data_IF_187896604101
#
_entry.id   IF_187896604101
#
_cell.length_a   1.000
_cell.length_b   1.000
_cell.length_c   1.000
_cell.angle_alpha   90.00
_cell.angle_beta   90.00
_cell.angle_gamma   90.00
#
_symmetry.space_group_name_H-M   'P 1'
#
loop_
_entity.id
_entity.type
_entity.pdbx_description
1 polymer ?
#
# COMPACT_ATOMS: atom_id res chain seq x y z
N UNK A 1 -21.32 0.77 14.19
CA UNK A 1 -20.50 0.01 14.77
C UNK A 1 -20.42 -1.57 14.13
N UNK A 2 -21.71 -2.15 13.88
CA UNK A 2 -21.98 -3.12 12.95
C UNK A 2 -20.99 -3.12 12.10
N UNK A 3 -21.20 -2.52 10.98
CA UNK A 3 -20.23 -2.47 9.54
C UNK A 3 -19.17 -2.67 9.54
N UNK A 4 -18.36 -2.27 10.58
CA UNK A 4 -16.91 -2.17 10.41
C UNK A 4 -16.37 -3.65 10.92
N UNK A 5 -16.94 -4.38 11.76
CA UNK A 5 -16.53 -5.89 12.02
C UNK A 5 -16.18 -6.92 10.83
N UNK A 6 -17.59 -6.78 10.39
CA UNK A 6 -17.31 -7.53 8.87
C UNK A 6 -15.88 -6.78 7.87
N UNK A 7 -15.74 -6.10 8.57
CA UNK A 7 -14.29 -5.34 7.18
C UNK A 7 -12.90 -6.13 8.03
N UNK A 8 -13.04 -6.09 9.42
CA UNK A 8 -12.23 -6.86 10.48
C UNK A 8 -12.10 -8.52 10.37
N UNK A 9 -13.08 -9.19 9.93
CA UNK A 9 -13.27 -10.29 10.43
C UNK A 9 -12.41 -10.92 8.51
N UNK A 10 -12.43 -10.30 7.48
CA UNK A 10 -12.26 -10.09 6.15
C UNK A 10 -10.37 -9.63 6.26
N UNK A 11 -10.17 -9.03 6.97
CA UNK A 11 -8.32 -8.74 7.06
C UNK A 11 -7.50 -9.77 7.72
N UNK A 12 -8.77 -10.23 8.90
CA UNK A 12 -7.66 -11.13 9.96
C UNK A 12 -7.10 -12.48 9.37
N UNK A 13 -7.89 -13.02 8.41
CA UNK A 13 -7.27 -14.60 7.71
C UNK A 13 -6.28 -13.84 6.68
N UNK A 14 -6.30 -12.83 5.99
CA UNK A 14 -5.72 -12.04 4.63
C UNK A 14 -4.06 -11.85 6.05
N UNK A 15 -4.51 -11.43 7.06
CA UNK A 15 -2.75 -10.51 7.89
C UNK A 15 -2.01 -12.48 8.26
N UNK A 16 -3.13 -13.04 8.79
CA UNK A 16 -2.24 -13.97 9.19
C UNK A 16 -1.50 -15.10 8.08
N UNK A 17 -2.31 -15.18 6.78
CA UNK A 17 -1.73 -15.80 5.86
C UNK A 17 -0.35 -14.93 5.44
N UNK A 18 -0.22 -13.35 5.15
CA UNK A 18 0.78 -12.88 5.03
C UNK A 18 2.19 -12.43 6.08
N UNK A 19 1.63 -12.63 7.21
CA UNK A 19 2.98 -12.63 8.34
C UNK A 19 3.38 -14.07 8.02
N UNK A 20 2.73 -15.55 8.58
CA UNK A 20 3.34 -16.66 8.06
C UNK A 20 4.62 -16.54 6.95
N UNK A 21 4.60 -15.77 6.06
CA UNK A 21 5.36 -15.71 4.63
C UNK A 21 6.15 -14.80 4.76
N UNK A 22 5.82 -13.62 5.50
CA UNK A 22 7.10 -12.23 5.54
C UNK A 22 8.34 -13.06 5.99
N UNK A 23 8.92 -12.68 4.80
CA UNK A 23 10.81 -13.12 5.00
C UNK A 23 11.33 -12.17 3.83
N UNK A 24 13.11 -11.90 3.90
CA UNK A 24 13.50 -11.56 2.91
C UNK A 24 13.42 -12.49 2.10
N UNK A 25 13.52 -12.02 0.33
CA UNK A 25 13.06 -12.60 -0.57
C UNK A 25 14.16 -11.87 -1.78
N UNK A 26 14.50 -12.23 -2.85
CA UNK A 26 15.05 -11.97 -4.25
C UNK A 26 13.81 -10.69 -4.68
N UNK A 27 13.60 -9.63 -4.36
CA UNK A 27 12.24 -8.76 -4.67
C UNK A 27 13.14 -6.83 -4.98
N UNK A 28 12.36 -6.36 -5.51
CA UNK A 28 12.66 -5.09 -5.39
C UNK A 28 12.18 -4.52 -4.18
N UNK A 29 12.09 -4.93 -2.98
CA UNK A 29 12.07 -4.59 -1.46
C UNK A 29 13.26 -4.52 -1.09
N UNK A 30 14.47 -4.88 -2.02
CA UNK A 30 15.82 -4.89 -1.71
C UNK A 30 16.62 -3.03 -1.64
N UNK A 31 15.38 -3.24 -3.54
CA UNK A 31 16.04 -2.18 -3.66
C UNK A 31 15.75 -0.70 -2.98
N UNK A 32 14.25 -0.80 -2.69
CA UNK A 32 13.32 0.13 -1.96
C UNK A 32 14.66 0.71 -0.96
N UNK A 33 14.45 -0.20 -0.08
CA UNK A 33 15.36 -0.45 1.50
C UNK A 33 16.34 -0.23 0.78
N UNK A 34 17.60 -0.24 0.14
CA UNK A 34 18.73 0.35 -0.29
C UNK A 34 18.57 1.57 -0.26
N UNK A 35 17.41 1.91 -1.26
CA UNK A 35 17.03 3.78 -1.51
C UNK A 35 16.64 4.23 -0.49
N UNK A 36 16.04 3.57 0.60
CA UNK A 36 15.95 4.13 1.46
C UNK A 36 17.03 4.37 2.59
N UNK A 37 17.86 3.96 2.69
CA UNK A 37 19.22 4.04 3.41
C UNK A 37 20.13 5.05 2.86
N UNK A 38 20.30 4.68 1.75
CA UNK A 38 21.28 5.99 0.65
C UNK A 38 20.73 7.12 1.41
N UNK A 39 19.71 7.92 0.85
CA UNK A 39 18.76 8.78 1.73
C UNK A 39 18.68 9.44 3.34
N UNK A 40 18.44 8.44 3.70
CA UNK A 40 19.03 8.85 5.18
C UNK A 40 20.42 9.16 5.27
N UNK A 41 21.40 8.41 4.87
CA UNK A 41 22.43 8.78 5.01
C UNK A 41 23.02 10.53 4.30
N UNK A 42 22.21 10.93 3.78
CA UNK A 42 22.10 12.28 3.04
C UNK A 42 22.50 12.32 1.68
N UNK A 43 22.43 11.37 0.34
CA UNK A 43 22.50 10.76 -0.54
C UNK A 43 21.41 11.52 -1.18
N UNK A 44 21.22 12.22 -2.38
CA UNK A 44 20.29 12.34 -3.69
C UNK A 44 19.80 11.54 -4.34
N UNK A 45 18.35 11.10 -4.86
CA UNK A 45 18.10 10.36 -5.75
C UNK A 45 18.67 11.08 -7.29
N UNK A 46 18.92 10.80 -8.18
CA UNK A 46 19.48 11.33 -9.74
C UNK A 46 20.58 12.35 -9.61
N UNK A 47 21.00 12.29 -8.62
CA UNK A 47 22.07 13.21 -8.24
C UNK A 47 23.34 12.39 -7.77
N UNK A 48 23.20 11.62 -6.84
CA UNK A 48 24.16 10.72 -6.33
C UNK A 48 23.80 9.19 -6.52
N UNK A 49 23.04 8.88 -7.39
CA UNK A 49 22.53 8.01 -7.46
C UNK A 49 21.17 7.76 -8.50
N UNK A 50 21.21 6.08 -9.33
CA UNK A 50 20.01 6.26 -10.12
C UNK A 50 18.86 5.53 -9.46
N UNK A 51 17.78 6.03 -9.61
CA UNK A 51 16.49 5.06 -9.05
C UNK A 51 15.56 5.41 -10.39
N UNK A 52 15.04 4.01 -11.13
CA UNK A 52 14.19 3.70 -11.98
C UNK A 52 12.63 4.59 -11.65
N UNK A 53 12.10 4.24 -10.83
CA UNK A 53 10.40 5.04 -10.12
C UNK A 53 10.81 6.10 -9.58
N UNK A 54 9.64 7.13 -9.96
CA UNK A 54 9.19 8.63 -9.56
C UNK A 54 9.83 8.73 -8.12
N UNK A 55 10.48 9.76 -8.34
CA UNK A 55 11.56 10.55 -6.99
C UNK A 55 10.79 10.28 -5.38
N UNK A 56 9.52 10.60 -5.76
CA UNK A 56 8.27 10.54 -4.67
C UNK A 56 8.47 9.24 -4.26
N UNK A 57 8.51 7.98 -4.96
CA UNK A 57 8.60 6.60 -4.28
C UNK A 57 9.96 6.51 -3.42
N UNK A 58 11.09 6.92 -3.76
CA UNK A 58 12.52 6.79 -3.10
C UNK A 58 12.09 7.68 -1.63
N UNK A 59 11.65 8.64 -1.48
CA UNK A 59 11.14 9.49 -0.23
C UNK A 59 10.22 8.88 0.38
N UNK A 60 9.44 8.23 -0.08
CA UNK A 60 8.49 7.29 0.63
C UNK A 60 8.83 5.91 1.28
N UNK A 61 10.01 5.48 0.78
CA UNK A 61 10.29 4.40 1.18
C UNK A 61 11.77 4.51 2.45
N UNK A 62 12.25 5.97 2.30
CA UNK A 62 12.86 6.76 3.55
C UNK A 62 12.09 6.48 4.59
N UNK A 63 10.87 6.90 4.17
CA UNK A 63 9.91 7.42 5.50
C UNK A 63 9.67 5.80 5.71
N UNK A 64 9.27 4.84 5.44
CA UNK A 64 8.79 3.57 5.65
C UNK A 64 10.46 2.95 6.35
N UNK A 65 11.20 3.37 5.90
CA UNK A 65 12.44 2.53 6.55
C UNK A 65 13.11 3.25 7.95
N UNK A 66 13.15 4.64 8.23
CA UNK A 66 12.81 5.54 9.32
C UNK A 66 11.83 4.87 10.08
N UNK A 67 10.63 4.64 10.01
CA UNK A 67 9.57 3.68 10.71
C UNK A 67 9.68 2.49 11.15
N UNK A 68 10.64 1.55 10.25
CA UNK A 68 10.72 0.66 10.29
C UNK A 68 12.45 0.09 11.06
N UNK A 69 12.67 1.22 11.89
CA UNK A 69 14.18 1.46 12.48
C UNK A 69 15.23 0.60 11.92
N UNK A 70 15.19 1.09 10.32
CA UNK A 70 16.27 0.12 9.50
C UNK A 70 16.18 -1.49 9.63
N UNK A 71 14.81 -1.55 10.37
CA UNK A 71 14.97 -3.36 9.76
C UNK A 71 13.67 -4.26 9.14
N UNK A 72 14.60 -4.61 7.88
CA UNK A 72 14.52 -5.04 6.34
C UNK A 72 12.77 -5.91 6.63
N UNK A 73 12.52 -6.97 7.90
CA UNK A 73 11.27 -7.40 7.97
C UNK A 73 10.32 -6.60 8.81
N UNK A 74 10.47 -5.68 9.14
CA UNK A 74 9.28 -4.98 9.55
C UNK A 74 9.08 -3.58 8.54
N UNK A 75 10.21 -3.87 6.94
CA UNK A 75 9.93 -2.83 5.97
C UNK A 75 9.15 -3.57 4.83
N UNK A 76 8.99 -4.88 4.83
CA UNK A 76 8.41 -5.78 4.01
C UNK A 76 6.74 -5.33 4.37
N UNK A 77 6.33 -4.89 5.42
CA UNK A 77 5.34 -4.99 6.66
C UNK A 77 4.33 -4.04 5.66
N UNK A 78 5.16 -2.91 5.24
CA UNK A 78 4.71 -1.86 4.26
C UNK A 78 3.96 -1.90 3.65
N UNK A 79 3.68 -3.21 2.46
CA UNK A 79 3.38 -3.28 1.06
C UNK A 79 1.87 -4.26 1.87
N UNK A 80 1.99 -4.89 3.14
CA UNK A 80 0.63 -5.24 3.39
C UNK A 80 -0.07 -4.62 4.26
N UNK A 81 0.35 -3.33 4.66
CA UNK A 81 -0.42 -2.40 5.10
C UNK A 81 -1.33 -1.45 4.16
N UNK A 82 -0.32 -0.79 3.23
CA UNK A 82 -0.76 0.00 2.14
C UNK A 82 -1.93 -1.02 1.51
N UNK A 83 -1.72 -2.27 1.25
CA UNK A 83 -2.91 -3.00 0.58
C UNK A 83 -4.20 -3.30 1.87
N UNK A 84 -3.95 -3.59 2.71
CA UNK A 84 -5.46 -3.45 3.51
C UNK A 84 -6.00 -1.94 3.71
N UNK A 85 -5.11 -0.98 3.37
CA UNK A 85 -5.49 0.41 3.29
C UNK A 85 -6.32 0.80 1.96
N UNK A 86 -5.51 0.00 1.01
CA UNK A 86 -6.51 0.38 -0.28
C UNK A 86 -7.74 -0.66 -0.48
N UNK A 87 -7.87 -1.59 0.09
CA UNK A 87 -8.91 -2.77 0.48
C UNK A 87 -9.88 -1.71 1.83
N UNK A 88 -9.51 -1.14 2.64
CA UNK A 88 -10.39 -0.11 2.99
C UNK A 88 -10.93 0.78 2.34
N UNK A 89 -10.77 1.78 1.60
CA UNK A 89 -11.04 2.70 0.91
C UNK A 89 -11.61 2.38 -0.45
N UNK A 90 -11.37 0.56 -0.72
CA UNK A 90 -12.37 0.15 -1.73
C UNK A 90 -14.12 -0.33 -1.05
N UNK A 91 -13.84 -0.79 0.03
CA UNK A 91 -15.35 -0.67 1.14
C UNK A 91 -15.66 0.34 1.22
N UNK A 92 -15.25 1.42 1.29
CA UNK A 92 -16.08 3.60 1.69
C UNK A 92 -16.97 3.33 0.35
N UNK A 93 -15.62 2.87 -0.63
CA UNK A 93 -16.25 3.57 -1.87
C UNK A 93 -17.82 2.94 -2.32
N UNK A 94 -17.20 1.61 -2.09
CA UNK A 94 -18.63 0.75 -2.62
C UNK A 94 -19.96 0.75 -2.11
N UNK A 95 -19.34 1.43 -0.40
CA UNK A 95 -20.44 1.30 0.53
C UNK A 95 -21.43 3.10 -0.02
N UNK A 96 -20.24 3.72 -0.13
CA UNK A 96 -20.71 5.38 -0.07
C UNK A 96 -21.59 5.63 -1.91
N UNK A 97 -21.59 4.60 -2.36
CA UNK A 97 -22.30 4.08 -4.10
C UNK A 97 -23.46 3.68 -3.77
N UNK A 98 -23.45 2.49 -3.32
CA UNK A 98 -24.43 1.37 -3.09
C UNK A 98 -25.62 1.56 -2.03
N UNK A 99 -25.26 2.19 -0.89
CA UNK A 99 -25.77 2.07 -0.02
C UNK A 99 -25.58 0.71 1.28
N UNK A 100 -25.32 -0.35 0.00
CA UNK A 100 -25.22 -1.81 0.51
C UNK A 100 -23.97 -2.32 0.90
N UNK A 101 -23.61 -2.91 2.60
CA UNK A 101 -22.90 -3.89 2.86
C UNK A 101 -22.07 -4.99 2.53
N UNK A 102 -23.07 -6.00 2.03
CA UNK A 102 -22.81 -6.97 1.30
C UNK A 102 -21.74 -6.88 -0.09
N UNK A 103 -22.34 -5.61 -0.52
CA UNK A 103 -21.59 -5.18 -2.03
C UNK A 103 -20.62 -4.54 -1.87
N UNK A 104 -20.32 -4.22 -0.56
CA UNK A 104 -18.80 -3.55 -0.19
C UNK A 104 -18.15 -4.46 0.17
N UNK A 105 -18.21 -5.54 1.61
CA UNK A 105 -17.92 -6.95 1.57
C UNK A 105 -16.78 -7.29 0.50
N UNK A 106 -18.35 -7.65 -0.78
CA UNK A 106 -17.84 -8.92 -1.41
C UNK A 106 -16.88 -8.23 -3.08
N UNK A 107 -16.66 -6.59 -2.76
CA UNK A 107 -15.84 -6.00 -3.40
C UNK A 107 -14.46 -6.16 -2.73
N UNK A 108 -14.34 -5.62 -1.46
CA UNK A 108 -13.28 -5.92 -0.41
C UNK A 108 -12.79 -7.51 -0.37
N UNK A 109 -13.26 -8.12 -0.42
CA UNK A 109 -13.09 -9.67 -0.79
C UNK A 109 -12.32 -10.17 -1.48
N UNK A 110 -12.98 -9.69 -2.99
CA UNK A 110 -12.34 -9.96 -4.46
C UNK A 110 -11.19 -9.37 -4.60
N UNK A 111 -10.66 -7.85 -4.22
CA UNK A 111 -9.77 -7.14 -4.36
C UNK A 111 -8.73 -7.96 -3.66
N UNK A 112 -8.65 -8.19 -2.27
CA UNK A 112 -7.45 -8.67 -0.94
C UNK A 112 -7.40 -10.11 -1.47
N UNK A 113 -8.11 -10.56 -1.94
CA UNK A 113 -7.82 -12.34 -2.35
C UNK A 113 -7.64 -12.47 -3.76
N UNK A 114 -8.08 -11.45 -4.02
CA UNK A 114 -7.16 -11.59 -5.44
C UNK A 114 -5.65 -11.91 -6.18
N UNK A 115 -5.93 -13.06 -7.06
CA UNK A 115 -4.26 -13.94 -6.95
C UNK A 115 -3.27 -13.33 -7.27
N UNK A 116 -2.87 -11.79 -7.58
CA UNK A 116 -2.42 -10.96 -8.15
C UNK A 116 -1.85 -10.11 -6.35
N UNK A 117 -3.26 -9.80 -5.53
CA UNK A 117 -2.87 -9.33 -4.31
C UNK A 117 -1.97 -10.48 -3.36
N UNK A 118 -2.73 -11.45 -3.46
CA UNK A 118 -2.29 -12.90 -2.90
C UNK A 118 -0.74 -12.96 -3.13
N UNK A 119 -0.14 -12.96 -4.37
CA UNK A 119 1.00 -13.51 -5.04
C UNK A 119 1.96 -11.66 -4.83
N UNK A 120 1.82 -10.94 -4.52
CA UNK A 120 2.73 -9.65 -4.53
C UNK A 120 2.76 -8.62 -3.15
N UNK A 121 1.51 -9.00 -2.33
CA UNK A 121 1.17 -7.68 -1.22
C UNK A 121 1.91 -7.76 -0.28
N UNK A 122 3.07 -8.87 -0.07
CA UNK A 122 4.12 -9.55 0.91
C UNK A 122 5.79 -8.72 0.44
N UNK A 123 5.79 -8.50 -0.25
CA UNK A 123 6.88 -7.39 -0.47
C UNK A 123 6.70 -6.10 -1.25
N UNK A 124 7.76 -4.84 -1.48
CA UNK A 124 7.27 -3.62 -1.71
C UNK A 124 8.08 -3.11 -3.43
N UNK A 125 7.08 -3.38 -4.26
CA UNK A 125 7.46 -3.28 -5.44
C UNK A 125 6.99 -1.68 -6.03
N UNK A 126 6.22 -1.03 -5.07
CA UNK A 126 5.89 -0.01 -5.58
C UNK A 126 4.36 -0.26 -6.08
N UNK A 127 4.26 -1.51 -6.27
CA UNK A 127 2.71 -1.94 -6.40
C UNK A 127 1.57 -1.07 -5.58
N UNK A 128 1.68 -1.50 -4.64
CA UNK A 128 0.76 -1.67 -3.55
C UNK A 128 0.92 0.03 -3.35
N UNK A 129 2.14 1.09 -3.18
CA UNK A 129 1.96 2.61 -3.00
C UNK A 129 1.21 3.01 -3.91
N UNK A 130 1.73 2.90 -5.02
CA UNK A 130 0.69 3.12 -6.57
C UNK A 130 -0.52 2.73 -6.44
N UNK A 131 -1.07 1.70 -6.44
CA UNK A 131 -2.48 0.92 -5.95
C UNK A 131 -3.41 2.15 -4.55
N UNK A 132 -2.18 2.74 -3.54
CA UNK A 132 -3.01 3.32 -2.48
C UNK A 132 -2.79 4.74 -2.99
N UNK A 133 -2.35 5.34 -3.57
CA UNK A 133 -2.30 6.37 -4.46
C UNK A 133 -3.28 6.57 -5.31
N UNK A 134 -3.68 5.92 -6.46
CA UNK A 134 -4.67 5.67 -7.34
C UNK A 134 -5.84 5.91 -6.31
N UNK A 135 -6.25 4.63 -5.33
CA UNK A 135 -7.89 4.96 -4.67
C UNK A 135 -7.82 6.07 -3.96
N UNK A 136 -6.67 6.90 -3.73
CA UNK A 136 -6.81 7.69 -2.58
C UNK A 136 -7.23 8.84 -3.84
N UNK A 137 -6.61 9.43 -4.96
CA UNK A 137 -6.87 10.35 -6.18
C UNK A 137 -8.54 10.10 -6.50
N UNK A 138 -8.81 8.48 -7.01
CA UNK A 138 -10.35 8.32 -6.61
C UNK A 138 -11.47 8.48 -5.65
N UNK A 139 -10.79 8.48 -4.71
CA UNK A 139 -12.01 8.58 -3.65
C UNK A 139 -11.69 10.34 -3.22
N UNK A 140 -10.92 11.23 -3.34
CA UNK A 140 -11.04 12.48 -3.15
C UNK A 140 -11.65 13.01 -4.66
N UNK A 141 -11.84 12.54 -5.75
CA UNK A 141 -12.26 12.80 -7.04
C UNK A 141 -13.44 12.53 -6.56
N UNK A 142 -14.23 11.68 -6.50
CA UNK A 142 -15.75 11.34 -5.47
C UNK A 142 -16.14 12.13 -4.91
N UNK A 143 -15.01 13.32 -4.00
CA UNK A 143 -15.92 14.48 -2.95
C UNK A 143 -15.47 15.16 -3.53
N UNK A 144 -15.28 15.42 -5.23
CA UNK A 144 -15.60 16.92 -5.74
C UNK A 144 -14.62 17.42 -5.51
N UNK A 145 -12.74 16.94 -4.55
CA UNK A 145 -11.93 17.62 -4.78
C UNK A 145 -10.96 17.64 -5.46
N UNK A 146 -10.64 17.99 -6.70
CA UNK A 146 -10.25 17.72 -7.93
C UNK A 146 -8.82 17.65 -7.80
N UNK A 147 -8.11 19.05 -7.12
CA UNK A 147 -7.17 19.33 -6.33
C UNK A 147 -6.22 18.67 -5.46
N UNK A 148 -7.00 17.88 -4.38
CA UNK A 148 -6.21 16.62 -3.60
C UNK A 148 -6.17 15.20 -4.71
N UNK A 149 -6.65 15.34 -5.30
CA UNK A 149 -7.25 14.14 -6.08
C UNK A 149 -5.80 13.73 -7.14
N UNK A 150 -5.94 14.97 -7.50
CA UNK A 150 -3.96 15.46 -9.02
C UNK A 150 -3.09 15.49 -7.64
N UNK A 151 -2.68 15.45 -6.60
CA UNK A 151 -1.55 15.48 -5.83
C UNK A 151 -1.19 13.77 -5.96
N UNK A 152 -2.19 12.99 -5.65
CA UNK A 152 -1.84 11.54 -5.90
C UNK A 152 -1.78 10.89 -6.96
N UNK A 153 -2.03 11.25 -8.65
CA UNK A 153 -2.14 10.75 -9.28
C UNK A 153 -1.51 11.59 -10.59
N UNK A 154 -0.82 12.84 -10.02
CA UNK A 154 0.16 13.27 -10.78
C UNK A 154 1.76 12.71 -11.00
#
# INVERSE_FOLDING_TARGET
>A
MKKYYFFIAIILPFVLLKITNLGIRLSDTNIYFNVAFRILQGQLPYKDFFFANFPIFAYISSFYYFLAFGNINLFYLTSIIETIIVTFFIYIISYAKTKNYLISITSSLLYIYSFIILSTSDHQTGVSTASLFAILAFYFFNKEKSFISGLFIA
#
